data_IF_415344173865
#
_entry.id   IF_415344173865
#
_cell.length_a   1.000
_cell.length_b   1.000
_cell.length_c   1.000
_cell.angle_alpha   90.00
_cell.angle_beta   90.00
_cell.angle_gamma   90.00
#
_symmetry.space_group_name_H-M   'P 1'
#
loop_
_entity.id
_entity.type
_entity.pdbx_description
1 polymer ?
#
# COMPACT_ATOMS: atom_id res chain seq x y z
N UNK A 1 18.68 18.85 -19.94
CA UNK A 1 17.37 18.27 -20.21
C UNK A 1 17.80 16.75 -19.95
N UNK A 2 16.90 16.62 -18.11
CA UNK A 2 16.89 15.47 -17.60
C UNK A 2 15.77 14.95 -18.21
N UNK A 3 15.92 13.83 -19.75
CA UNK A 3 15.21 13.09 -20.01
C UNK A 3 14.81 11.49 -18.92
N UNK A 4 13.81 11.90 -18.65
CA UNK A 4 13.09 11.06 -17.33
C UNK A 4 12.13 10.19 -18.26
N UNK A 5 13.09 8.85 -18.73
CA UNK A 5 12.51 7.92 -19.22
C UNK A 5 11.01 7.11 -18.36
N UNK A 6 10.06 7.64 -19.23
CA UNK A 6 8.83 6.98 -18.52
C UNK A 6 8.89 5.46 -18.77
N UNK A 7 9.53 5.06 -18.06
CA UNK A 7 10.03 3.41 -17.75
C UNK A 7 8.65 2.55 -17.39
N UNK A 8 7.88 2.52 -18.85
CA UNK A 8 6.64 1.79 -18.93
C UNK A 8 5.23 1.67 -17.93
N UNK A 9 4.65 1.23 -18.43
CA UNK A 9 3.05 1.50 -18.08
C UNK A 9 2.85 1.90 -16.70
N UNK A 10 3.88 0.81 -15.83
CA UNK A 10 4.09 1.28 -14.39
C UNK A 10 5.38 1.58 -14.08
N UNK A 11 5.18 2.96 -13.50
CA UNK A 11 6.62 3.82 -13.20
C UNK A 11 6.08 3.47 -11.53
N UNK A 12 7.32 2.51 -11.16
CA UNK A 12 7.48 2.22 -9.64
C UNK A 12 6.73 0.65 -9.58
N UNK A 13 6.59 0.34 -8.26
CA UNK A 13 5.77 -0.70 -7.72
C UNK A 13 3.92 -0.45 -8.03
N UNK A 14 3.96 -1.03 -8.85
CA UNK A 14 3.07 -0.74 -10.03
C UNK A 14 1.57 -0.92 -9.90
N UNK A 15 0.36 -0.28 -10.23
CA UNK A 15 -0.94 0.57 -9.76
C UNK A 15 -1.20 -1.25 -9.14
N UNK A 16 -1.08 -2.27 -9.97
CA UNK A 16 -1.27 -3.59 -9.52
C UNK A 16 -1.17 -3.94 -8.24
N UNK A 17 0.18 -3.19 -7.97
CA UNK A 17 0.60 -3.83 -6.20
C UNK A 17 -0.44 -3.30 -5.00
N UNK A 18 -0.21 -1.38 -5.38
CA UNK A 18 -1.35 -0.85 -4.84
C UNK A 18 -2.80 -1.25 -4.88
N UNK A 19 -3.28 -2.17 -5.84
CA UNK A 19 -4.58 -2.38 -5.87
C UNK A 19 -4.96 -3.50 -5.57
N UNK A 20 -3.64 -4.61 -5.01
CA UNK A 20 -3.63 -5.47 -3.96
C UNK A 20 -3.93 -4.57 -2.40
N UNK A 21 -3.30 -3.73 -2.30
CA UNK A 21 -3.30 -3.30 -0.89
C UNK A 21 -4.83 -2.65 -0.67
N UNK A 22 -4.96 -1.82 -1.48
CA UNK A 22 -6.52 -1.14 -1.93
C UNK A 22 -7.79 -1.92 -1.33
N UNK A 23 -7.58 -3.38 -1.95
CA UNK A 23 -8.55 -4.21 -2.21
C UNK A 23 -8.48 -5.02 -0.42
N UNK A 24 -7.18 -5.09 -0.26
CA UNK A 24 -7.12 -5.45 1.26
C UNK A 24 -7.84 -4.60 2.61
N UNK A 25 -7.37 -3.26 2.04
CA UNK A 25 -7.97 -2.02 3.14
C UNK A 25 -9.56 -2.13 2.68
N UNK A 26 -9.76 -1.70 1.71
CA UNK A 26 -11.37 -1.87 1.66
C UNK A 26 -12.22 -3.38 1.99
N UNK A 27 -11.02 -3.95 2.39
CA UNK A 27 -11.97 -5.72 3.05
C UNK A 27 -12.50 -6.74 1.68
N UNK A 28 -12.17 -6.04 0.62
CA UNK A 28 -12.85 -6.88 -0.53
C UNK A 28 -14.42 -6.43 -0.63
N UNK A 29 -14.93 -5.04 0.23
CA UNK A 29 -15.93 -4.47 0.15
C UNK A 29 -16.15 -3.29 -1.05
N UNK A 30 -17.13 -3.14 -2.30
CA UNK A 30 -17.22 -2.50 -3.26
C UNK A 30 -17.15 -0.86 -2.53
N UNK A 31 -17.53 -0.65 -1.61
CA UNK A 31 -17.73 0.96 -1.21
C UNK A 31 -16.42 1.04 -0.34
N UNK A 32 -15.62 -0.14 0.74
CA UNK A 32 -14.60 0.19 0.78
C UNK A 32 -13.32 -0.23 -0.05
N UNK A 33 -13.24 -0.69 -1.12
CA UNK A 33 -12.69 -0.38 -2.23
C UNK A 33 -12.40 0.94 -3.21
N UNK A 34 -13.61 1.34 -3.02
CA UNK A 34 -14.03 2.56 -3.92
C UNK A 34 -13.28 3.74 -2.77
N UNK A 35 -13.61 3.73 -1.43
CA UNK A 35 -12.89 4.90 -0.29
C UNK A 35 -11.38 4.86 -0.94
N UNK A 36 -11.04 3.76 -0.28
CA UNK A 36 -9.72 3.62 -0.29
C UNK A 36 -8.84 3.86 -1.85
N UNK A 37 -9.36 3.54 -3.09
CA UNK A 37 -8.87 3.86 -4.20
C UNK A 37 -8.81 5.44 -4.44
N UNK A 38 -9.42 6.17 -3.76
CA UNK A 38 -10.02 7.20 -4.06
C UNK A 38 -9.05 8.04 -3.09
N UNK A 39 -8.44 7.89 -2.12
CA UNK A 39 -7.54 8.48 -0.80
C UNK A 39 -6.13 7.32 -1.99
N UNK A 40 -5.50 6.45 -1.69
CA UNK A 40 -4.68 6.78 -2.62
C UNK A 40 -4.18 7.31 -4.27
N UNK A 41 -5.10 6.99 -4.48
CA UNK A 41 -5.43 8.31 -5.85
C UNK A 41 -4.81 9.34 -5.55
N UNK A 42 -5.21 10.21 -4.69
CA UNK A 42 -5.25 11.45 -4.38
C UNK A 42 -3.97 11.89 -3.62
N UNK A 43 -3.32 10.58 -3.27
CA UNK A 43 -2.08 10.31 -2.96
C UNK A 43 -1.14 10.53 -3.99
N UNK A 44 -1.27 9.78 -4.66
CA UNK A 44 -0.67 10.09 -5.86
C UNK A 44 -0.66 10.42 -6.82
N UNK A 45 -1.60 11.58 -7.47
CA UNK A 45 -1.86 13.07 -8.01
C UNK A 45 -1.17 13.98 -7.39
N UNK A 46 -0.94 14.14 -5.47
CA UNK A 46 -1.07 15.02 -4.73
C UNK A 46 0.88 15.00 -4.50
N UNK A 47 1.59 14.12 -4.50
CA UNK A 47 2.64 14.01 -4.82
C UNK A 47 3.51 14.86 -5.69
N UNK A 48 3.37 15.28 -6.82
CA UNK A 48 3.72 16.30 -8.26
C UNK A 48 3.16 17.31 -7.54
N UNK A 49 2.10 17.59 -6.59
CA UNK A 49 2.22 19.01 -5.72
C UNK A 49 3.01 19.21 -4.74
N UNK A 50 3.18 18.14 -4.34
CA UNK A 50 4.15 18.41 -3.27
C UNK A 50 5.73 18.76 -3.54
N UNK A 51 6.10 18.29 -5.01
CA UNK A 51 7.25 18.23 -5.23
C UNK A 51 7.26 19.55 -6.13
N UNK A 52 6.22 20.55 -6.38
CA UNK A 52 6.59 21.34 -6.90
C UNK A 52 6.42 22.47 -6.36
N UNK A 53 5.53 22.69 -4.89
CA UNK A 53 5.46 23.38 -4.02
C UNK A 53 6.23 23.73 -2.89
N UNK A 54 6.94 22.56 -2.62
CA UNK A 54 7.46 22.83 -1.48
C UNK A 54 9.37 22.22 -1.56
N UNK A 55 10.26 23.08 -1.29
CA UNK A 55 11.34 22.69 -1.68
C UNK A 55 12.45 21.93 -1.02
N UNK A 56 11.93 21.63 0.23
CA UNK A 56 12.45 20.83 1.05
C UNK A 56 12.02 19.44 1.21
N UNK A 57 10.40 19.42 1.04
CA UNK A 57 9.32 18.10 1.10
C UNK A 57 9.60 17.35 -0.48
N UNK A 58 10.58 16.05 -0.61
CA UNK A 58 10.61 15.42 -2.07
C UNK A 58 8.85 14.55 -1.81
N UNK A 59 8.92 14.34 -3.24
CA UNK A 59 7.75 13.27 -3.92
C UNK A 59 7.55 11.90 -2.74
N UNK A 60 8.89 11.58 -2.51
CA UNK A 60 9.52 10.31 -1.59
C UNK A 60 8.47 10.35 -0.10
N UNK A 61 8.27 11.31 -0.01
CA UNK A 61 7.44 11.44 1.89
C UNK A 61 6.00 10.64 1.38
N UNK A 62 5.13 11.10 0.18
CA UNK A 62 3.90 10.43 -0.27
C UNK A 62 4.38 9.10 -0.49
N UNK A 63 5.34 8.32 -0.86
CA UNK A 63 5.53 6.94 -1.17
C UNK A 63 6.18 6.57 0.32
N UNK A 64 6.70 6.88 1.29
CA UNK A 64 6.92 5.98 2.47
C UNK A 64 5.36 6.63 3.08
N UNK A 65 4.58 7.36 3.56
CA UNK A 65 2.92 7.21 4.07
C UNK A 65 2.49 6.11 3.11
N UNK A 66 2.46 5.81 2.18
CA UNK A 66 1.84 4.82 1.01
C UNK A 66 2.34 3.58 1.84
N UNK A 67 3.55 3.33 1.75
CA UNK A 67 4.16 2.31 2.35
C UNK A 67 4.04 1.75 3.37
N UNK A 68 3.64 2.84 4.46
CA UNK A 68 3.43 2.63 5.58
C UNK A 68 2.24 2.21 5.85
N UNK A 69 1.19 2.05 5.35
CA UNK A 69 -0.34 2.13 5.36
C UNK A 69 -0.23 0.75 4.53
N UNK A 70 0.19 0.15 3.51
CA UNK A 70 0.38 -0.86 3.44
C UNK A 70 1.16 -1.96 4.38
N UNK A 71 2.05 -1.29 4.83
CA UNK A 71 2.65 -2.11 5.99
C UNK A 71 1.67 -2.84 6.91
N UNK A 72 0.90 -1.66 7.68
CA UNK A 72 0.16 -1.74 8.64
C UNK A 72 -1.13 -2.53 8.55
N UNK A 73 -1.87 -2.44 6.94
CA UNK A 73 -2.55 -3.27 6.34
C UNK A 73 -2.30 -5.01 6.35
N UNK A 74 -0.77 -5.09 6.04
CA UNK A 74 0.22 -6.29 5.92
C UNK A 74 0.14 -7.35 7.38
N UNK A 75 0.04 -6.17 8.67
CA UNK A 75 0.93 -6.48 9.60
C UNK A 75 -0.87 -7.01 10.66
N UNK A 76 -1.72 -6.09 9.87
CA UNK A 76 -2.75 -6.26 10.72
C UNK A 76 -3.42 -8.15 10.32
N UNK A 77 -3.46 -8.35 9.18
CA UNK A 77 -3.54 -9.64 8.62
C UNK A 77 -2.41 -10.42 9.30
N UNK A 78 -1.64 -10.33 9.46
CA UNK A 78 -0.60 -11.26 10.27
C UNK A 78 -0.93 -11.93 11.58
N UNK A 79 -1.20 -10.59 12.15
CA UNK A 79 -1.70 -10.93 13.77
C UNK A 79 -2.91 -11.62 13.55
N UNK A 80 -3.90 -11.35 12.57
CA UNK A 80 -5.25 -11.97 12.74
C UNK A 80 -4.82 -13.25 11.90
N UNK A 81 -4.05 -13.89 10.95
CA UNK A 81 -3.79 -15.05 10.11
C UNK A 81 -3.24 -16.25 10.32
N UNK A 82 -2.04 -16.22 11.00
CA UNK A 82 -1.22 -17.02 10.82
C UNK A 82 -0.38 -17.68 12.50
N UNK A 83 -0.62 -16.76 13.51
CA UNK A 83 0.24 -16.90 14.59
C UNK A 83 -0.50 -17.98 15.64
N UNK A 84 -2.07 -18.52 15.29
CA UNK A 84 -2.81 -19.49 15.42
C UNK A 84 -2.89 -20.98 14.68
N UNK A 85 -1.82 -20.47 13.88
CA UNK A 85 -1.42 -22.05 12.77
C UNK A 85 -0.25 -22.36 13.13
N UNK A 86 0.64 -21.81 13.63
CA UNK A 86 1.75 -22.03 13.69
C UNK A 86 1.87 -22.65 15.40
N UNK A 87 1.04 -23.02 15.76
CA UNK A 87 0.63 -24.43 17.00
C UNK A 87 1.65 -25.72 16.51
N UNK A 88 2.99 -25.61 16.78
CA UNK A 88 3.57 -27.13 17.23
C UNK A 88 3.01 -27.16 18.69
N UNK A 89 2.69 -28.72 18.47
CA UNK A 89 2.03 -29.27 19.61
C UNK A 89 1.19 -29.60 20.28
N UNK A 90 -0.06 -29.72 19.80
CA UNK A 90 -1.52 -30.13 19.90
C UNK A 90 -1.44 -31.32 19.47
N UNK A 91 -0.93 -32.48 19.93
CA UNK A 91 -1.41 -33.98 19.76
C UNK A 91 -0.22 -34.67 20.97
N UNK A 92 -1.32 -35.41 21.37
CA UNK A 92 -1.02 -36.35 22.37
C UNK A 92 -1.75 -36.48 23.79
N UNK A 93 -3.07 -36.74 23.26
CA UNK A 93 -4.21 -37.25 24.32
C UNK A 93 -3.95 -38.68 23.93
N UNK A 94 -3.22 -39.49 25.56
CA UNK A 94 -3.63 -40.50 25.77
C UNK A 94 -3.65 -40.40 26.85
#
# INVERSE_FOLDING_TARGET
YRYRYYEGFSVGIGYGFTGIAVALLGRNHPVGVLLAAIFFGALLRGQLFVDIFTERVSKDLVQVIMATVIFFIAAERLFRGPFSRFGLLKRSKV
#
